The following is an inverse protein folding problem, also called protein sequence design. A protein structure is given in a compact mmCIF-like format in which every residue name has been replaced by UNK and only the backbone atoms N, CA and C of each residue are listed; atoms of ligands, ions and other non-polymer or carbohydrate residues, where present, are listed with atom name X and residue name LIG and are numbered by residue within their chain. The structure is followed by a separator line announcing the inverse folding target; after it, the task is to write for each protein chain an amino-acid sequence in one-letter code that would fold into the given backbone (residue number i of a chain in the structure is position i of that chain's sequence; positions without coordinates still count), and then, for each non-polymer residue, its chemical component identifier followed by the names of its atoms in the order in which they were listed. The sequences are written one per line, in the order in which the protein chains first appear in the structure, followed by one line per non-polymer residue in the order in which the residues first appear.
data_IF_068483319223
#
_entry.id   IF_068483319223
#
_cell.length_a   1.000
_cell.length_b   1.000
_cell.length_c   1.000
_cell.angle_alpha   90.00
_cell.angle_beta   90.00
_cell.angle_gamma   90.00
#
_symmetry.space_group_name_H-M   'P 1'
#
loop_
_entity.id
_entity.type
_entity.pdbx_description
1 polymer ?
#
# COMPACT_ATOMS: atom_id res chain seq x y z
N UNK A 1 -34.77 -1.44 16.11
CA UNK A 1 -34.85 -0.65 15.13
C UNK A 1 -34.61 0.46 15.31
N UNK A 2 -35.30 1.43 15.60
CA UNK A 2 -35.25 2.85 15.55
C UNK A 2 -34.03 3.15 16.07
N UNK A 3 -33.55 2.78 17.44
CA UNK A 3 -32.15 3.36 18.19
C UNK A 3 -31.12 2.59 17.03
N UNK A 4 -30.68 1.84 16.27
CA UNK A 4 -29.62 0.75 15.49
C UNK A 4 -29.79 2.12 14.25
N UNK A 5 -30.94 2.16 13.74
CA UNK A 5 -31.17 3.36 12.35
C UNK A 5 -30.43 4.90 12.88
N UNK A 6 -31.03 5.41 14.57
CA UNK A 6 -30.38 6.42 14.61
C UNK A 6 -28.76 6.62 14.62
N UNK A 7 -28.05 5.28 15.28
CA UNK A 7 -26.71 5.00 15.63
C UNK A 7 -25.94 5.22 14.62
N UNK A 8 -26.86 4.29 13.55
CA UNK A 8 -26.11 4.34 12.18
C UNK A 8 -26.33 5.83 10.97
N UNK A 9 -27.02 6.52 11.04
CA UNK A 9 -27.26 8.07 10.80
C UNK A 9 -26.17 8.55 11.43
N UNK A 10 -26.00 8.24 12.58
CA UNK A 10 -24.79 9.26 13.54
C UNK A 10 -23.66 9.30 13.04
N UNK A 11 -23.67 8.02 13.33
CA UNK A 11 -21.76 7.32 12.68
C UNK A 11 -21.51 7.52 11.34
N UNK A 12 -22.83 7.85 10.13
CA UNK A 12 -22.48 7.69 8.94
C UNK A 12 -21.55 9.27 8.85
N UNK A 13 -23.01 10.17 9.75
CA UNK A 13 -22.29 11.80 9.25
C UNK A 13 -21.32 12.01 9.87
N UNK A 14 -20.64 11.66 10.87
CA UNK A 14 -19.52 11.92 11.34
C UNK A 14 -18.15 11.26 10.08
N UNK A 15 -18.45 10.18 9.57
CA UNK A 15 -17.75 9.74 8.41
C UNK A 15 -17.75 10.91 7.44
N UNK A 16 -19.14 11.72 7.25
CA UNK A 16 -18.96 12.59 5.84
C UNK A 16 -18.83 13.66 6.40
N UNK A 17 -18.44 14.34 7.43
CA UNK A 17 -18.14 15.21 8.20
C UNK A 17 -16.15 15.75 8.19
N UNK A 18 -15.66 14.68 8.37
CA UNK A 18 -14.73 14.76 8.35
C UNK A 18 -14.13 14.66 6.82
N UNK A 19 -12.48 15.37 6.25
CA UNK A 19 -12.12 15.55 5.19
C UNK A 19 -13.27 15.98 3.92
N UNK A 20 -13.95 17.31 4.18
CA UNK A 20 -14.59 17.53 3.29
C UNK A 20 -14.32 17.94 2.04
N UNK A 21 -14.58 17.54 1.07
CA UNK A 21 -14.15 18.13 -0.23
C UNK A 21 -14.84 19.08 -1.46
N UNK A 22 -14.52 20.22 -1.70
CA UNK A 22 -15.34 20.88 -2.00
C UNK A 22 -14.94 21.13 -3.61
N UNK A 23 -15.58 20.71 -4.81
CA UNK A 23 -14.89 21.29 -6.05
C UNK A 23 -16.16 21.93 -6.68
N UNK A 24 -15.72 21.94 -8.09
CA UNK A 24 -17.14 23.02 -9.12
C UNK A 24 -17.34 21.76 -9.69
N UNK A 25 -17.01 20.56 -9.17
CA UNK A 25 -17.95 19.12 -9.80
C UNK A 25 -18.47 18.50 -8.89
N UNK A 26 -19.68 18.62 -8.49
CA UNK A 26 -20.54 18.05 -7.65
C UNK A 26 -20.51 16.39 -7.77
N UNK A 27 -20.04 15.60 -8.89
CA UNK A 27 -19.40 14.20 -9.04
C UNK A 27 -18.78 13.81 -7.94
N UNK A 28 -17.06 14.70 -8.15
CA UNK A 28 -16.27 14.97 -7.55
C UNK A 28 -16.49 14.88 -6.08
N UNK A 29 -16.93 15.31 -5.59
CA UNK A 29 -17.67 16.33 -4.49
C UNK A 29 -18.14 14.87 -3.64
N UNK A 30 -19.37 13.98 -4.56
CA UNK A 30 -20.36 13.24 -3.87
C UNK A 30 -19.17 11.41 -4.30
N UNK A 31 -18.27 11.81 -5.01
CA UNK A 31 -17.66 10.17 -5.13
C UNK A 31 -16.55 10.34 -3.92
N UNK A 32 -16.01 11.56 -3.70
CA UNK A 32 -15.26 11.05 -2.24
C UNK A 32 -15.97 11.20 -1.08
N UNK A 33 -17.06 11.48 -0.97
CA UNK A 33 -18.14 11.45 0.06
C UNK A 33 -18.30 10.08 0.63
N UNK A 34 -18.80 9.49 -0.93
CA UNK A 34 -19.57 8.29 -1.02
C UNK A 34 -18.17 6.95 -0.55
N UNK A 35 -16.81 7.26 -1.45
CA UNK A 35 -15.47 6.69 -0.85
C UNK A 35 -15.53 6.45 0.41
N UNK A 36 -15.73 7.55 1.60
CA UNK A 36 -15.19 7.20 2.80
C UNK A 36 -16.01 6.48 3.35
N UNK A 37 -17.24 6.56 2.86
CA UNK A 37 -18.48 5.88 3.69
C UNK A 37 -17.77 3.97 3.58
N UNK A 38 -17.90 3.68 2.26
CA UNK A 38 -17.20 2.83 1.50
C UNK A 38 -16.05 1.74 2.27
N UNK A 39 -14.72 2.89 2.56
CA UNK A 39 -13.85 2.84 3.98
C UNK A 39 -14.11 2.34 5.20
N UNK A 40 -14.87 3.13 5.20
CA UNK A 40 -15.54 2.62 7.28
C UNK A 40 -15.95 1.66 7.34
N UNK A 41 -17.24 1.51 6.20
CA UNK A 41 -18.19 0.39 6.66
C UNK A 41 -17.97 -1.18 6.62
N UNK A 42 -16.53 -1.11 5.79
CA UNK A 42 -15.98 -2.61 5.42
C UNK A 42 -14.95 -3.06 6.96
N UNK A 43 -14.98 -2.79 7.94
CA UNK A 43 -13.99 -2.88 8.72
C UNK A 43 -15.38 -3.70 9.70
N UNK A 44 -14.44 -5.25 10.00
CA UNK A 44 -15.17 -5.91 10.73
C UNK A 44 -14.65 -5.97 12.33
N UNK A 45 -15.09 -6.60 12.90
CA UNK A 45 -14.60 -7.43 14.40
C UNK A 45 -14.70 -8.56 14.37
N UNK A 46 -13.34 -8.56 14.35
CA UNK A 46 -12.92 -10.14 14.21
C UNK A 46 -12.18 -10.79 15.74
N UNK A 47 -11.58 -12.21 16.13
CA UNK A 47 -10.76 -12.55 16.91
C UNK A 47 -9.46 -11.93 16.92
N UNK A 48 -9.28 -11.89 15.81
CA UNK A 48 -7.86 -11.02 15.32
C UNK A 48 -7.74 -9.59 15.67
N UNK A 49 -8.68 -9.16 16.21
CA UNK A 49 -8.98 -7.46 16.26
C UNK A 49 -10.10 -7.15 15.04
N UNK A 50 -9.86 -5.82 14.63
CA UNK A 50 -10.49 -5.24 13.26
C UNK A 50 -9.69 -5.51 12.64
N UNK A 51 -10.40 -5.93 10.89
CA UNK A 51 -9.98 -6.44 9.91
C UNK A 51 -11.19 -5.40 8.83
N UNK A 52 -10.25 -4.53 8.34
CA UNK A 52 -10.65 -4.50 6.98
C UNK A 52 -11.24 -4.95 5.58
N UNK A 53 -11.72 -5.62 5.73
CA UNK A 53 -12.34 -6.99 4.83
C UNK A 53 -12.75 -5.95 2.89
N UNK A 54 -11.63 -6.54 2.35
CA UNK A 54 -12.26 -6.06 1.21
C UNK A 54 -13.41 -6.07 0.33
N UNK A 55 -13.75 -7.64 0.66
CA UNK A 55 -15.40 -8.36 0.47
C UNK A 55 -14.98 -8.91 -0.86
N UNK A 56 -15.83 -9.96 -1.02
CA UNK A 56 -15.41 -11.07 -2.36
C UNK A 56 -15.50 -12.46 -1.72
N UNK A 57 -16.26 -13.06 -2.24
CA UNK A 57 -16.81 -15.16 -2.26
C UNK A 57 -16.51 -15.42 -0.81
N UNK A 58 -15.64 -16.21 -0.21
CA UNK A 58 -15.32 -16.64 0.71
C UNK A 58 -14.14 -15.98 1.63
N UNK A 59 -13.90 -15.08 2.00
CA UNK A 59 -12.43 -14.47 2.48
C UNK A 59 -12.90 -12.93 3.39
N UNK A 60 -14.17 -12.75 3.80
CA UNK A 60 -14.91 -12.02 4.48
C UNK A 60 -14.01 -11.03 5.63
N UNK A 61 -13.69 -11.82 6.17
CA UNK A 61 -12.44 -11.73 7.30
C UNK A 61 -11.31 -11.81 7.20
N UNK A 62 -10.52 -11.03 6.09
CA UNK A 62 -9.49 -11.49 5.07
C UNK A 62 -8.21 -10.07 5.06
N UNK A 63 -7.46 -9.14 5.23
CA UNK A 63 -7.07 -8.66 5.08
C UNK A 63 -5.40 -9.58 3.75
N UNK A 64 -5.53 -8.29 2.50
CA UNK A 64 -4.76 -7.83 1.40
C UNK A 64 -3.58 -6.92 1.31
N UNK A 65 -2.57 -7.84 1.34
CA UNK A 65 -1.43 -6.77 1.49
C UNK A 65 -2.03 -5.57 0.38
N UNK A 66 -1.91 -5.72 -0.93
CA UNK A 66 -2.36 -4.40 -1.20
C UNK A 66 -3.97 -3.61 -1.30
N UNK A 67 -4.77 -4.36 -1.16
CA UNK A 67 -5.82 -3.44 -0.70
C UNK A 67 -5.94 -2.64 0.79
N UNK A 68 -5.00 -3.25 1.72
CA UNK A 68 -4.78 -2.61 2.93
C UNK A 68 -3.45 -1.67 2.85
N UNK A 69 -2.12 -2.01 2.34
CA UNK A 69 -1.12 -1.36 2.43
C UNK A 69 -1.27 -0.02 1.49
N UNK A 70 -2.03 -0.33 0.20
CA UNK A 70 -1.93 0.48 -0.86
C UNK A 70 -2.72 1.56 -0.89
N UNK A 71 -3.52 1.33 -0.58
CA UNK A 71 -5.34 2.12 -0.91
C UNK A 71 -5.81 2.49 0.75
N UNK A 72 -6.38 1.22 1.47
CA UNK A 72 -7.09 1.72 2.57
C UNK A 72 -6.41 2.27 3.53
N UNK A 73 -4.95 1.52 4.17
CA UNK A 73 -4.62 2.46 5.45
C UNK A 73 -3.49 3.15 5.26
N UNK A 74 -3.61 4.08 4.83
CA UNK A 74 -2.69 5.05 4.28
C UNK A 74 -3.74 6.12 4.39
N UNK A 75 -5.16 5.87 4.10
CA UNK A 75 -6.17 6.90 4.06
C UNK A 75 -7.18 7.27 5.25
N UNK A 76 -6.80 6.11 6.10
CA UNK A 76 -7.70 6.37 7.50
C UNK A 76 -7.58 7.00 8.52
N UNK A 77 -6.05 7.77 8.02
CA UNK A 77 -6.35 8.68 9.02
C UNK A 77 -6.40 10.58 8.42
N UNK A 78 -6.57 10.44 7.68
CA UNK A 78 -7.69 11.59 6.55
C UNK A 78 -9.03 11.63 6.64
N UNK A 79 -9.46 10.32 7.19
CA UNK A 79 -10.54 10.35 7.64
C UNK A 79 -11.15 11.01 8.50
N UNK A 80 -9.97 10.74 9.96
CA UNK A 80 -10.48 11.10 11.21
C UNK A 80 -11.01 10.02 12.03
N UNK A 81 -11.41 8.74 11.41
CA UNK A 81 -11.84 7.56 11.71
C UNK A 81 -10.63 6.72 12.57
N UNK A 82 -11.03 7.05 14.06
CA UNK A 82 -10.00 6.39 15.10
C UNK A 82 -9.80 4.53 14.87
N UNK A 83 -11.29 3.74 14.82
CA UNK A 83 -11.27 2.93 14.46
C UNK A 83 -10.53 1.63 13.23
N UNK A 84 -10.68 3.07 12.30
CA UNK A 84 -10.51 2.73 11.04
C UNK A 84 -8.58 2.61 11.07
N UNK A 85 -8.27 3.53 11.81
CA UNK A 85 -6.64 3.67 12.23
C UNK A 85 -6.54 2.60 12.64
N UNK A 86 -7.17 2.28 14.03
CA UNK A 86 -6.87 0.75 14.43
C UNK A 86 -7.04 -0.33 13.85
N UNK A 87 -7.77 -0.67 12.74
CA UNK A 87 -8.06 -1.58 11.53
C UNK A 87 -6.79 -1.57 10.96
N UNK A 88 -6.37 -0.54 10.51
CA UNK A 88 -5.23 -0.43 9.88
C UNK A 88 -3.81 -0.37 10.42
N UNK A 89 -3.41 -0.41 12.03
CA UNK A 89 -2.40 -0.62 12.46
C UNK A 89 -2.37 -2.27 12.82
N UNK A 90 -3.72 -2.84 13.23
CA UNK A 90 -3.63 -3.53 13.43
C UNK A 90 -3.02 -4.93 12.01
N UNK A 91 -3.78 -4.67 11.12
CA UNK A 91 -3.41 -5.16 9.80
C UNK A 91 -1.97 -5.56 9.30
N UNK A 92 -1.57 -4.43 9.78
CA UNK A 92 0.67 -4.17 9.80
C UNK A 92 0.89 -4.79 10.93
N UNK A 93 0.50 -5.14 12.60
CA UNK A 93 0.90 -6.31 13.14
C UNK A 93 0.75 -7.87 12.74
N UNK A 94 -0.25 -8.03 11.87
CA UNK A 94 -1.00 -9.10 11.10
C UNK A 94 0.58 -9.61 10.14
N UNK A 95 0.75 -8.65 9.31
CA UNK A 95 2.13 -8.96 8.25
C UNK A 95 3.17 -9.10 8.61
N UNK A 96 3.90 -8.07 9.75
CA UNK A 96 4.67 -7.88 10.80
C UNK A 96 4.85 -9.11 11.55
N UNK A 97 4.49 -10.49 11.97
CA UNK A 97 4.43 -11.93 12.53
C UNK A 97 4.84 -12.54 11.37
N UNK A 98 5.42 -12.61 10.22
CA UNK A 98 5.87 -13.32 8.93
C UNK A 98 7.08 -12.09 8.30
N UNK A 99 7.59 -11.29 9.50
CA UNK A 99 9.08 -11.06 8.88
C UNK A 99 9.94 -12.65 9.85
N UNK A 100 11.11 -12.80 9.16
CA UNK A 100 11.66 -13.94 9.21
C UNK A 100 13.39 -13.55 8.99
N UNK A 101 14.44 -14.26 9.48
CA UNK A 101 15.58 -13.95 8.90
C UNK A 101 15.91 -14.92 7.53
N UNK A 102 15.59 -15.58 7.09
CA UNK A 102 15.78 -16.20 6.12
C UNK A 102 15.66 -15.39 4.86
N UNK A 103 14.35 -14.40 4.85
CA UNK A 103 13.94 -13.65 4.14
C UNK A 103 13.06 -14.18 2.93
N UNK A 104 12.42 -14.92 3.48
CA UNK A 104 11.11 -15.59 2.78
C UNK A 104 9.65 -14.28 2.97
N UNK A 105 9.22 -14.44 1.32
CA UNK A 105 8.30 -13.45 1.18
C UNK A 105 7.01 -13.64 2.77
N UNK A 106 6.60 -12.14 2.67
CA UNK A 106 5.45 -12.19 3.60
C UNK A 106 3.95 -12.76 3.09
N UNK A 107 3.31 -13.28 3.33
CA UNK A 107 1.92 -13.75 2.90
C UNK A 107 1.67 -12.83 2.05
N UNK A 108 0.73 -12.68 1.03
CA UNK A 108 0.02 -12.38 0.36
C UNK A 108 -1.57 -11.47 0.87
N UNK A 109 -2.16 -12.45 1.77
CA UNK A 109 -3.31 -12.90 2.36
C UNK A 109 -3.36 -13.01 3.49
N UNK A 110 -3.71 -12.35 4.81
CA UNK A 110 -4.15 -13.05 5.83
C UNK A 110 -5.58 -13.21 6.53
N UNK A 111 -5.82 -14.14 6.49
CA UNK A 111 -7.72 -15.24 6.37
C UNK A 111 -8.11 -15.57 7.79
N UNK A 112 -9.22 -16.13 7.23
CA UNK A 112 -9.78 -16.48 8.92
C UNK A 112 -9.34 -15.90 10.16
N UNK A 113 -9.78 -14.81 10.44
CA UNK A 113 -9.83 -14.24 11.85
C UNK A 113 -8.15 -14.18 12.36
N UNK A 114 -7.48 -13.93 10.96
CA UNK A 114 -5.71 -13.90 11.37
C UNK A 114 -4.92 -15.50 11.54
N UNK A 115 -5.74 -16.36 11.57
CA UNK A 115 -5.14 -17.64 12.11
C UNK A 115 -4.70 -18.47 10.69
N UNK A 116 -5.23 -18.22 9.64
CA UNK A 116 -4.63 -18.57 8.45
C UNK A 116 -3.99 -17.35 7.21
N UNK A 117 -3.99 -18.12 6.01
CA UNK A 117 -3.03 -17.22 5.16
C UNK A 117 -2.97 -17.67 4.11
N UNK A 118 -3.26 -17.13 3.06
CA UNK A 118 -2.84 -17.39 1.19
C UNK A 118 -1.68 -16.78 0.83
N UNK A 119 -1.27 -17.53 0.15
CA UNK A 119 -0.02 -16.96 -0.66
C UNK A 119 0.19 -18.00 -1.85
N UNK A 120 -0.69 -17.98 -2.72
CA UNK A 120 -0.85 -19.21 -3.62
C UNK A 120 -0.28 -18.88 -4.95
N UNK A 121 0.05 -17.87 -5.40
CA UNK A 121 0.94 -17.23 -6.61
C UNK A 121 2.35 -17.01 -6.29
N UNK A 122 3.09 -16.96 -5.24
CA UNK A 122 4.13 -16.40 -4.73
C UNK A 122 4.35 -14.91 -4.08
N UNK A 123 5.15 -14.48 -4.50
CA UNK A 123 5.77 -13.10 -4.40
C UNK A 123 5.17 -12.21 -4.77
N UNK A 124 3.93 -11.39 -4.95
CA UNK A 124 3.59 -10.07 -5.62
C UNK A 124 4.31 -8.25 -5.42
N UNK A 125 5.14 -9.01 -4.77
CA UNK A 125 5.70 -7.22 -4.45
C UNK A 125 5.49 -6.87 -2.88
N UNK A 126 5.07 -8.17 -2.03
CA UNK A 126 3.73 -7.59 -1.14
C UNK A 126 4.78 -6.53 -0.13
N UNK A 127 6.12 -7.27 0.06
CA UNK A 127 6.62 -6.68 1.10
C UNK A 127 6.68 -4.91 0.37
N UNK A 128 7.01 -4.90 -0.89
CA UNK A 128 6.76 -3.42 -1.30
C UNK A 128 5.54 -2.51 -1.01
N UNK A 129 4.12 -3.30 -1.19
CA UNK A 129 2.85 -2.76 -0.86
C UNK A 129 3.26 -2.30 0.62
N UNK A 130 3.80 -3.17 1.79
CA UNK A 130 3.41 -3.14 3.09
C UNK A 130 4.37 -2.19 3.25
N UNK A 131 5.39 -1.74 2.72
CA UNK A 131 6.58 -1.18 3.16
C UNK A 131 6.04 0.22 2.92
N UNK A 132 5.42 0.95 1.66
CA UNK A 132 4.73 1.88 1.07
C UNK A 132 3.88 2.27 2.23
N UNK A 133 2.75 1.34 2.11
CA UNK A 133 1.82 1.52 3.23
C UNK A 133 2.05 2.67 4.51
N UNK A 134 2.81 1.45 5.48
CA UNK A 134 2.60 1.31 7.00
C UNK A 134 3.47 2.79 6.79
N UNK A 135 4.51 3.12 5.57
CA UNK A 135 5.13 4.39 6.43
C UNK A 135 4.12 5.71 5.97
N UNK A 136 3.44 5.40 4.26
CA UNK A 136 2.51 6.64 4.85
C UNK A 136 1.43 6.84 5.72
N UNK A 137 1.23 5.48 6.27
CA UNK A 137 0.27 5.66 7.56
C UNK A 137 0.95 6.33 8.50
N UNK A 138 2.05 6.07 8.72
CA UNK A 138 2.76 6.60 9.81
C UNK A 138 3.22 7.84 10.05
N UNK A 139 3.31 8.22 9.09
CA UNK A 139 3.66 10.03 8.35
C UNK A 139 2.18 10.49 8.48
N UNK A 140 1.16 10.32 7.85
CA UNK A 140 -0.12 10.74 7.62
C UNK A 140 -0.86 10.56 9.48
N UNK A 141 -0.73 9.34 9.92
CA UNK A 141 -1.19 9.62 11.59
C UNK A 141 -0.65 10.42 12.64
N UNK A 142 0.49 10.79 12.23
CA UNK A 142 1.34 11.55 12.88
C UNK A 142 1.80 11.18 14.54
N UNK A 143 1.31 9.91 15.10
CA UNK A 143 1.32 9.44 16.19
C UNK A 143 2.79 8.55 16.04
N UNK A 144 3.84 9.04 16.86
CA UNK A 144 4.97 8.63 17.36
C UNK A 144 5.02 7.57 17.49
N UNK A 145 4.16 7.04 18.73
CA UNK A 145 3.74 5.17 19.51
C UNK A 145 4.24 4.35 18.20
N UNK A 146 2.80 4.83 17.29
CA UNK A 146 2.36 4.00 16.29
C UNK A 146 3.85 4.03 14.86
N UNK A 147 4.16 5.21 15.14
CA UNK A 147 5.27 5.38 13.86
C UNK A 147 6.63 4.06 14.43
N UNK A 148 6.89 4.38 15.56
CA UNK A 148 8.16 3.51 16.61
C UNK A 148 7.86 1.98 16.11
N UNK A 149 6.43 1.22 16.26
CA UNK A 149 5.77 0.08 16.45
C UNK A 149 6.09 -0.04 14.92
N UNK A 150 5.34 0.46 14.27
CA UNK A 150 5.89 -0.14 12.18
C UNK A 150 7.21 0.03 12.21
N UNK A 151 8.27 0.63 12.72
CA UNK A 151 9.53 0.93 12.19
C UNK A 151 10.51 -0.57 11.42
N UNK A 152 10.42 -1.37 12.63
CA UNK A 152 11.06 -2.72 12.00
C UNK A 152 10.10 -3.40 10.73
N UNK A 153 8.70 -3.35 10.56
CA UNK A 153 8.20 -3.83 9.69
C UNK A 153 8.70 -3.16 8.42
N UNK A 154 8.47 -1.55 8.97
CA UNK A 154 9.02 -1.16 7.30
C UNK A 154 10.23 -1.35 6.95
N UNK A 155 11.20 -1.50 7.88
CA UNK A 155 12.83 -1.22 7.65
C UNK A 155 13.07 -3.47 7.53
N UNK A 156 12.44 -3.59 7.55
CA UNK A 156 12.18 -5.52 7.21
C UNK A 156 12.06 -5.32 5.95
N UNK A 157 11.41 -4.74 5.35
CA UNK A 157 10.48 -4.85 4.66
C UNK A 157 11.40 -4.25 3.18
N UNK A 158 11.90 -2.99 3.30
CA UNK A 158 13.20 -2.45 2.90
C UNK A 158 14.04 -3.22 2.78
N UNK A 159 14.84 -3.84 3.08
CA UNK A 159 15.43 -4.89 3.07
C UNK A 159 15.36 -5.96 2.15
N UNK A 160 14.23 -6.31 2.02
CA UNK A 160 13.20 -7.61 1.73
C UNK A 160 13.56 -7.06 0.03
N UNK A 161 12.91 -5.68 -0.26
CA UNK A 161 12.67 -5.11 -1.83
C UNK A 161 14.16 -4.80 -2.10
N UNK A 162 15.42 -4.53 -1.27
CA UNK A 162 16.76 -4.34 -1.73
C UNK A 162 17.66 -5.17 -1.90
N UNK A 163 17.37 -6.85 -1.30
CA UNK A 163 17.86 -8.02 -1.81
C UNK A 163 17.21 -8.87 -3.03
N UNK A 164 16.13 -8.50 -3.29
CA UNK A 164 15.17 -8.44 -4.76
C UNK A 164 15.59 -8.01 -5.70
N UNK A 165 16.66 -7.07 -5.91
CA UNK A 165 16.84 -6.29 -6.96
C UNK A 165 17.67 -6.97 -7.88
N UNK A 166 16.75 -6.74 -8.91
CA UNK A 166 17.53 -7.94 -10.34
C UNK A 166 18.98 -6.86 -10.96
N UNK A 167 19.60 -7.70 -11.93
CA UNK A 167 20.43 -6.97 -12.52
C UNK A 167 20.29 -5.71 -13.06
N UNK A 168 18.87 -5.48 -13.47
CA UNK A 168 18.49 -4.05 -14.30
C UNK A 168 18.62 -2.63 -12.76
N UNK A 169 18.75 -3.53 -11.54
CA UNK A 169 18.34 -2.26 -10.32
C UNK A 169 16.93 -2.51 -10.21
N UNK A 170 16.18 -3.30 -10.32
CA UNK A 170 14.60 -3.21 -10.30
C UNK A 170 13.90 -4.19 -9.39
N UNK A 171 12.74 -3.66 -8.89
CA UNK A 171 12.38 -5.17 -7.74
C UNK A 171 11.92 -6.25 -8.50
N UNK A 172 12.52 -7.71 -8.15
CA UNK A 172 12.00 -8.98 -9.14
C UNK A 172 10.47 -9.11 -7.55
N UNK A 173 9.87 -9.88 -8.21
CA UNK A 173 8.62 -10.42 -7.82
C UNK A 173 8.12 -11.47 -8.76
N UNK A 174 7.44 -12.60 -8.15
CA UNK A 174 6.73 -14.08 -9.09
C UNK A 174 5.63 -13.60 -10.03
N UNK A 175 4.98 -12.34 -9.49
CA UNK A 175 3.90 -12.00 -10.00
C UNK A 175 3.27 -10.59 -9.91
N UNK A 176 2.42 -9.88 -9.23
CA UNK A 176 2.09 -8.74 -8.70
C UNK A 176 0.52 -8.60 -8.25
N UNK A 177 -0.26 -7.76 -7.86
CA UNK A 177 -1.29 -7.91 -7.28
C UNK A 177 -2.53 -8.71 -8.17
N UNK A 178 -2.44 -8.70 -9.52
CA UNK A 178 -3.32 -9.64 -10.20
C UNK A 178 -3.13 -10.86 -10.69
N UNK A 179 -2.00 -11.45 -9.48
CA UNK A 179 -2.38 -12.73 -9.38
C UNK A 179 -2.35 -14.11 -10.69
N UNK A 180 -1.07 -13.32 -11.43
CA UNK A 180 -1.33 -14.17 -12.76
C UNK A 180 -2.26 -13.88 -13.68
N UNK A 181 -3.27 -13.27 -13.45
CA UNK A 181 -4.30 -12.94 -14.39
C UNK A 181 -4.06 -12.30 -15.65
N UNK A 182 -3.18 -11.13 -15.61
CA UNK A 182 -2.01 -10.68 -16.88
C UNK A 182 -0.61 -10.81 -16.45
N UNK A 183 0.38 -11.42 -18.01
CA UNK A 183 1.81 -11.05 -17.55
C UNK A 183 1.90 -9.92 -16.63
N UNK A 184 2.74 -10.17 -15.76
CA UNK A 184 3.76 -9.18 -14.91
C UNK A 184 5.64 -9.11 -14.85
N UNK A 185 5.70 -10.21 -15.92
CA UNK A 185 7.30 -10.39 -15.84
C UNK A 185 7.69 -10.52 -14.96
N UNK A 186 9.28 -11.08 -14.57
CA UNK A 186 10.08 -11.43 -13.35
C UNK A 186 10.38 -9.68 -12.44
N UNK A 187 10.15 -8.70 -13.17
CA UNK A 187 9.81 -7.07 -12.31
C UNK A 187 8.80 -6.35 -13.04
N UNK A 188 8.13 -5.68 -12.35
CA UNK A 188 7.11 -4.99 -12.70
C UNK A 188 7.19 -3.74 -12.44
N UNK A 189 6.53 -2.60 -12.90
CA UNK A 189 6.73 -1.24 -12.64
C UNK A 189 6.18 -1.01 -11.43
N UNK A 190 4.88 -1.61 -10.96
CA UNK A 190 4.50 -1.44 -9.63
C UNK A 190 5.13 -1.34 -8.61
N UNK A 191 5.32 -2.59 -8.43
CA UNK A 191 6.45 -2.83 -7.24
C UNK A 191 7.28 -2.21 -7.38
N UNK A 192 8.10 -2.05 -7.62
CA UNK A 192 9.63 -0.70 -7.87
C UNK A 192 8.92 0.54 -7.59
N UNK A 193 7.86 1.18 -8.24
CA UNK A 193 7.52 1.85 -7.90
C UNK A 193 7.16 2.34 -6.73
N UNK A 194 6.33 1.65 -5.54
CA UNK A 194 6.22 1.46 -4.43
C UNK A 194 7.40 1.39 -3.36
N UNK A 195 8.28 0.56 -3.71
CA UNK A 195 9.47 0.35 -3.47
C UNK A 195 10.49 1.28 -3.10
N UNK A 196 10.17 2.58 -4.19
CA UNK A 196 10.63 4.34 -4.83
C UNK A 196 10.21 5.03 -3.35
N UNK A 197 9.03 5.06 -3.56
CA UNK A 197 7.85 6.42 -2.27
C UNK A 197 8.63 5.58 -0.62
N UNK A 198 8.30 4.26 -0.66
CA UNK A 198 8.77 3.73 0.44
C UNK A 198 10.09 3.83 1.17
N UNK A 199 10.82 3.96 0.28
CA UNK A 199 12.24 4.29 1.01
C UNK A 199 12.32 6.08 1.18
N UNK A 200 11.56 7.28 0.31
CA UNK A 200 11.41 8.19 0.78
C UNK A 200 10.66 8.21 1.58
N UNK A 201 9.86 7.89 1.89
CA UNK A 201 8.89 8.16 3.08
C UNK A 201 9.58 7.84 4.66
N UNK A 202 10.49 6.01 4.27
CA UNK A 202 11.12 5.92 5.43
C UNK A 202 12.15 6.59 5.73
N UNK A 203 12.67 7.60 4.52
CA UNK A 203 13.75 8.40 4.90
C UNK A 203 13.16 9.43 6.11
N UNK A 204 12.12 10.42 5.71
CA UNK A 204 11.08 10.96 6.60
C UNK A 204 10.81 10.74 8.00
N UNK A 205 10.28 9.41 7.81
CA UNK A 205 9.92 8.98 9.02
C UNK A 205 11.22 7.99 10.05
N UNK A 206 12.69 8.07 9.14
CA UNK A 206 14.03 8.18 10.21
C UNK A 206 14.32 9.40 10.83
N UNK A 207 14.17 10.61 10.06
CA UNK A 207 14.21 11.50 10.57
C UNK A 207 13.77 12.29 11.88
N UNK A 208 12.50 12.13 11.60
CA UNK A 208 11.04 12.22 12.68
C UNK A 208 11.43 11.81 13.82
N UNK A 209 11.74 9.99 14.26
CA UNK A 209 11.72 8.90 14.93
C UNK A 209 13.53 9.07 15.31
N UNK A 210 14.40 9.93 14.89
CA UNK A 210 15.98 10.05 14.86
C UNK A 210 16.18 8.89 14.86
N UNK A 211 16.17 8.04 13.74
CA UNK A 211 16.44 6.82 13.17
C UNK A 211 17.97 7.12 12.40
N UNK A 212 18.89 5.73 12.47
CA UNK A 212 19.76 6.10 11.57
C UNK A 212 19.20 5.64 10.07
N UNK A 213 20.40 5.87 8.84
CA UNK A 213 19.64 5.39 7.60
C UNK A 213 18.73 6.25 6.81
N UNK A 214 18.51 8.05 7.23
CA UNK A 214 17.73 8.25 6.58
C UNK A 214 18.39 9.06 5.09
N UNK A 215 19.24 8.92 5.09
CA UNK A 215 20.52 9.80 4.03
C UNK A 215 20.50 8.14 2.95
N UNK A 216 20.78 7.05 3.35
CA UNK A 216 21.25 6.31 3.00
C UNK A 216 19.47 6.04 1.90
N UNK A 217 18.17 6.20 2.72
CA UNK A 217 17.26 6.09 1.93
C UNK A 217 16.70 6.69 0.65
N UNK A 218 17.30 7.85 0.77
CA UNK A 218 17.39 9.01 -0.17
C UNK A 218 18.37 8.44 -1.12
N UNK A 219 19.44 8.33 -0.82
CA UNK A 219 20.29 7.90 -1.91
C UNK A 219 19.76 6.47 -2.79
N UNK A 220 19.11 5.02 -1.84
CA UNK A 220 18.91 4.09 -2.53
C UNK A 220 17.49 4.35 -3.49
N UNK A 221 16.27 5.54 -3.20
CA UNK A 221 15.30 6.04 -4.14
C UNK A 221 15.74 6.97 -5.51
N UNK A 222 17.31 7.73 -5.32
CA UNK A 222 17.13 8.37 -6.25
C UNK A 222 18.19 7.23 -7.13
N UNK A 223 18.97 6.00 -6.66
CA UNK A 223 19.47 5.32 -7.45
C UNK A 223 18.24 4.53 -8.04
N UNK A 224 17.37 4.43 -7.31
CA UNK A 224 16.25 2.97 -8.34
C UNK A 224 15.95 3.99 -8.84
N UNK A 225 15.01 5.28 -8.90
CA UNK A 225 14.44 5.97 -9.62
C UNK A 225 15.34 6.11 -11.27
N UNK A 226 16.41 6.20 -11.04
CA UNK A 226 17.47 6.17 -12.54
C UNK A 226 17.30 4.52 -13.03
N UNK A 227 17.15 3.38 -12.08
CA UNK A 227 16.80 1.94 -12.79
C UNK A 227 15.38 1.84 -13.17
N UNK A 228 14.44 2.26 -12.64
CA UNK A 228 12.91 2.11 -13.10
C UNK A 228 13.10 2.82 -14.33
N UNK A 229 13.36 4.19 -14.67
CA UNK A 229 13.80 5.19 -16.15
C UNK A 229 14.31 4.40 -16.58
N UNK A 230 15.31 3.48 -16.69
CA UNK A 230 16.07 3.11 -17.60
C UNK A 230 15.78 1.19 -18.18
N UNK A 231 15.11 1.02 -17.08
CA UNK A 231 14.45 -0.43 -17.53
C UNK A 231 12.80 -0.17 -17.79
N UNK A 232 12.44 0.32 -17.90
CA UNK A 232 11.18 0.37 -18.20
C UNK A 232 10.81 1.52 -18.68
N UNK A 233 11.29 2.38 -19.22
CA UNK A 233 11.27 3.72 -19.73
C UNK A 233 11.22 2.83 -21.41
N UNK A 234 10.33 3.32 -21.88
CA UNK A 234 9.53 2.85 -23.13
C UNK A 234 8.95 3.59 -24.45
N UNK A 235 8.82 3.66 -25.70
CA UNK A 235 7.58 3.82 -26.12
C UNK A 235 7.04 2.66 -26.54
N UNK A 236 5.14 2.83 -25.90
CA UNK A 236 4.70 1.67 -25.65
C UNK A 236 3.49 2.44 -26.73
N UNK A 237 3.18 1.94 -27.85
CA UNK A 237 1.60 1.63 -28.57
C UNK A 237 1.84 3.44 -29.28
N UNK A 238 2.76 3.84 -29.24
CA UNK A 238 3.51 5.51 -29.77
C UNK A 238 3.67 6.43 -28.46
N UNK A 239 2.98 6.12 -27.89
CA UNK A 239 3.47 6.84 -26.31
C UNK A 239 4.51 6.40 -25.55
N UNK A 240 5.86 7.92 -25.51
CA UNK A 240 6.60 7.87 -24.76
C UNK A 240 5.88 7.65 -23.27
N UNK A 241 6.57 6.58 -23.34
CA UNK A 241 5.89 6.14 -21.45
C UNK A 241 6.57 4.97 -20.43
N UNK A 242 5.80 4.23 -19.65
CA UNK A 242 6.89 2.86 -19.33
C UNK A 242 5.77 2.05 -20.08
N UNK A 243 6.85 0.50 -20.09
CA UNK A 243 6.36 -0.55 -20.14
C UNK A 243 6.09 -1.10 -18.62
N UNK A 244 5.09 -2.03 -18.48
CA UNK A 244 4.60 -2.32 -17.08
C UNK A 244 5.85 -3.31 -16.79
N UNK A 245 6.73 -4.30 -17.38
CA UNK A 245 7.21 -5.26 -17.63
C UNK A 245 8.47 -5.24 -18.92
N UNK A 246 9.56 -5.88 -18.57
CA UNK A 246 9.95 -5.95 -19.94
C UNK A 246 9.80 -6.91 -20.65
N UNK A 247 9.72 -6.80 -21.94
CA UNK A 247 9.31 -6.83 -22.95
C UNK A 247 7.56 -6.89 -23.39
N UNK A 248 6.79 -6.02 -22.27
CA UNK A 248 5.97 -5.43 -22.67
C UNK A 248 5.35 -4.32 -23.61
N UNK A 249 4.40 -4.68 -24.58
CA UNK A 249 4.87 -4.07 -25.59
C UNK A 249 2.65 -2.86 -25.90
N UNK A 250 2.08 -3.64 -25.16
CA UNK A 250 0.37 -2.86 -24.71
C UNK A 250 0.89 -1.72 -23.32
N UNK A 251 -0.21 -0.55 -23.54
CA UNK A 251 -0.93 0.01 -22.55
C UNK A 251 -1.25 -0.81 -21.32
N UNK A 252 -0.64 -0.55 -20.08
CA UNK A 252 -1.31 -1.58 -19.10
C UNK A 252 -1.75 -0.37 -17.89
N UNK A 253 -2.44 -0.92 -17.09
CA UNK A 253 -3.07 -0.57 -15.65
C UNK A 253 -1.79 -0.05 -14.49
N UNK A 254 -1.78 0.86 -14.08
CA UNK A 254 -0.36 1.09 -12.97
C UNK A 254 0.60 1.63 -14.31
N UNK A 255 0.68 1.57 -15.30
CA UNK A 255 1.64 2.67 -15.82
C UNK A 255 1.76 4.14 -15.27
N UNK A 256 0.55 4.17 -14.48
CA UNK A 256 0.33 5.78 -13.47
C UNK A 256 1.19 5.60 -12.41
N UNK A 257 1.98 4.70 -12.02
CA UNK A 257 1.97 4.49 -10.57
C UNK A 257 2.89 5.40 -9.99
N UNK A 258 4.07 5.85 -10.95
CA UNK A 258 5.33 6.34 -11.33
C UNK A 258 4.56 7.88 -10.95
N UNK A 259 3.43 8.19 -11.68
CA UNK A 259 3.15 9.83 -11.44
C UNK A 259 2.16 9.84 -10.29
N UNK A 260 1.88 8.97 -9.61
CA UNK A 260 1.15 8.62 -7.93
C UNK A 260 2.60 8.94 -6.83
N UNK A 261 3.63 8.18 -7.31
CA UNK A 261 4.46 8.76 -6.67
C UNK A 261 5.75 9.32 -6.25
N UNK A 262 5.32 10.34 -7.35
CA UNK A 262 6.55 11.20 -7.58
C UNK A 262 7.43 10.65 -8.39
N UNK A 263 7.90 9.71 -8.90
CA UNK A 263 9.28 9.64 -10.13
C UNK A 263 9.11 10.71 -10.92
N UNK A 264 7.97 11.00 -12.10
CA UNK A 264 7.92 12.02 -12.66
C UNK A 264 7.35 13.36 -12.17
N UNK A 265 8.71 14.25 -12.31
CA UNK A 265 8.10 15.60 -12.26
C UNK A 265 7.17 16.60 -12.67
N UNK A 266 6.04 16.70 -12.30
CA UNK A 266 5.06 17.26 -13.41
C UNK A 266 5.59 18.82 -13.77
N UNK A 267 5.65 18.58 -14.91
CA UNK A 267 6.64 19.94 -15.72
C UNK A 267 5.46 21.23 -15.58
#
# INVERSE_FOLDING_TARGET
VEQEVAARQTLVSEWMDNLVLTTPDETINRMMAFSKIRACESIYQTQGGPMHGPGGESYYAAIWANDQAEYINPYFPYTGYDYGCESALNSFRHFARFMNDEWRPIPSSIVAEGLDIWNGVGDRGDAAMIAYGASRYALARGSRQEAEELWPLITWCLEYCQRKLNEGGVVASDTDELENRFPSGKANLCTSSLYYDALLSASCLARELRKEGAADYQKRAAQLRKHIESYFGANVEGFDTYRYYDGNDILRSWICIPLCVGINERA
#
